data_IF_143723593635
#
_entry.id   IF_143723593635
#
_cell.length_a   1.000
_cell.length_b   1.000
_cell.length_c   1.000
_cell.angle_alpha   90.00
_cell.angle_beta   90.00
_cell.angle_gamma   90.00
#
_symmetry.space_group_name_H-M   'P 1'
#
loop_
_entity.id
_entity.type
_entity.pdbx_description
1 polymer ?
#
# COMPACT_ATOMS: atom_id res chain seq x y z
N UNK A 1 8.45 18.48 -8.36
CA UNK A 1 7.09 18.40 -7.52
C UNK A 1 6.54 17.49 -7.41
N UNK A 2 6.38 17.28 -5.99
CA UNK A 2 5.51 15.83 -5.94
C UNK A 2 4.00 15.77 -6.81
N UNK A 3 3.49 14.61 -7.17
CA UNK A 3 2.69 14.72 -7.88
C UNK A 3 1.36 13.89 -6.70
N UNK A 4 0.36 14.90 -6.33
CA UNK A 4 -0.48 14.47 -5.14
C UNK A 4 -1.57 14.22 -5.91
N UNK A 5 -2.44 12.90 -5.64
CA UNK A 5 -3.46 12.51 -6.17
C UNK A 5 -4.54 12.26 -4.92
N UNK A 6 -5.64 12.90 -5.28
CA UNK A 6 -6.99 12.26 -4.08
C UNK A 6 -7.65 11.01 -4.35
N UNK A 7 -7.89 10.42 -3.20
CA UNK A 7 -8.78 8.75 -3.02
C UNK A 7 -10.06 8.66 -2.43
N UNK A 8 -10.89 9.57 -2.43
CA UNK A 8 -11.89 9.12 -1.80
C UNK A 8 -12.79 7.82 -2.09
N UNK A 9 -12.69 6.86 -2.96
CA UNK A 9 -14.09 6.31 -3.12
C UNK A 9 -12.59 4.98 -3.31
N UNK A 10 -13.97 3.44 -3.42
CA UNK A 10 -13.32 2.44 -2.94
C UNK A 10 -12.38 2.07 -5.14
N UNK A 11 -11.36 1.57 -4.93
CA UNK A 11 -10.70 1.76 -5.95
C UNK A 11 -11.25 1.17 -7.09
N UNK A 12 -11.14 1.72 -8.63
CA UNK A 12 -11.72 0.99 -9.80
C UNK A 12 -10.73 1.34 -10.84
N UNK A 13 -10.67 0.06 -11.94
CA UNK A 13 -9.47 0.83 -13.12
C UNK A 13 -9.60 2.14 -13.68
N UNK A 14 -10.93 3.05 -13.69
CA UNK A 14 -10.10 4.31 -13.76
C UNK A 14 -9.86 4.94 -13.17
N UNK A 15 -10.23 4.91 -11.76
CA UNK A 15 -9.68 5.23 -10.46
C UNK A 15 -8.07 5.07 -10.77
N UNK A 16 -7.65 3.76 -10.63
CA UNK A 16 -5.96 3.20 -10.95
C UNK A 16 -5.44 3.92 -11.83
N UNK A 17 -5.71 4.30 -13.04
CA UNK A 17 -5.24 4.73 -14.26
C UNK A 17 -4.84 5.93 -14.04
N UNK A 18 -5.89 7.08 -13.34
CA UNK A 18 -5.35 8.43 -13.25
C UNK A 18 -4.56 8.20 -11.75
N UNK A 19 -4.09 7.10 -11.26
CA UNK A 19 -2.93 7.39 -10.18
C UNK A 19 -1.78 7.58 -10.90
N UNK A 20 -1.63 7.09 -12.26
CA UNK A 20 -0.04 7.09 -13.06
C UNK A 20 0.54 8.54 -12.69
N UNK A 21 1.71 8.41 -11.89
CA UNK A 21 2.75 8.91 -11.46
C UNK A 21 2.56 9.46 -10.07
N UNK A 22 1.74 9.31 -9.94
CA UNK A 22 1.34 10.35 -8.12
C UNK A 22 2.65 9.44 -7.01
N UNK A 23 2.80 10.11 -6.13
CA UNK A 23 3.73 10.35 -5.56
C UNK A 23 3.20 10.08 -4.31
N UNK A 24 2.10 10.83 -3.82
CA UNK A 24 1.52 11.31 -2.91
C UNK A 24 -0.19 10.76 -2.99
N UNK A 25 -0.61 9.92 -2.06
CA UNK A 25 -2.10 9.71 -1.92
C UNK A 25 -2.98 10.63 -0.90
N UNK A 26 -3.35 11.40 -0.91
CA UNK A 26 -4.36 12.29 -0.18
C UNK A 26 -5.56 11.20 -0.51
N UNK A 27 -5.96 10.74 1.24
CA UNK A 27 -7.13 9.38 1.08
C UNK A 27 -6.40 7.93 1.44
N UNK A 28 -7.40 6.98 0.88
CA UNK A 28 -7.05 5.98 1.24
C UNK A 28 -7.18 5.11 -0.08
N UNK A 29 -6.22 3.91 -0.18
CA UNK A 29 -6.06 2.24 -0.87
C UNK A 29 -7.09 1.29 -0.25
N UNK A 30 -8.29 0.91 -0.66
CA UNK A 30 -9.00 0.33 -0.93
C UNK A 30 -9.24 -1.00 -1.82
N UNK A 31 -7.81 -2.19 -2.39
CA UNK A 31 -8.05 -3.63 -2.95
C UNK A 31 -9.33 -4.22 -2.54
N UNK A 32 -10.32 -4.57 -3.69
CA UNK A 32 -11.19 -5.52 -3.09
C UNK A 32 -11.88 -6.73 -4.36
N UNK A 33 -11.72 -8.18 -4.20
CA UNK A 33 -11.88 -9.05 -4.96
C UNK A 33 -13.11 -9.05 -5.50
N UNK A 34 -14.06 -8.22 -5.34
CA UNK A 34 -15.25 -7.72 -6.11
C UNK A 34 -14.58 -6.51 -7.66
N UNK A 35 -13.69 -5.61 -7.37
CA UNK A 35 -13.36 -4.99 -8.35
C UNK A 35 -12.41 -5.31 -9.36
N UNK A 36 -11.54 -6.46 -8.74
CA UNK A 36 -10.63 -7.46 -9.73
C UNK A 36 -11.26 -8.10 -10.31
N UNK A 37 -12.67 -8.73 -10.09
CA UNK A 37 -13.18 -9.32 -10.76
C UNK A 37 -14.53 -9.16 -11.69
N UNK A 38 -14.37 -7.47 -12.14
CA UNK A 38 -15.51 -6.92 -12.61
C UNK A 38 -15.03 -6.48 -14.01
N UNK A 39 -15.55 -7.06 -14.94
CA UNK A 39 -15.89 -6.73 -16.18
C UNK A 39 -15.79 -5.16 -17.01
N UNK A 40 -16.71 -4.43 -16.11
CA UNK A 40 -16.90 -3.28 -16.46
C UNK A 40 -16.06 -2.02 -16.25
N UNK A 41 -15.59 -2.03 -15.03
CA UNK A 41 -14.21 -1.31 -14.18
C UNK A 41 -13.34 -1.86 -13.53
N UNK A 42 -13.35 -2.96 -13.85
CA UNK A 42 -11.99 -3.10 -12.62
C UNK A 42 -10.97 -3.29 -12.31
N UNK A 43 -9.43 -4.04 -12.22
CA UNK A 43 -8.69 -3.82 -12.50
C UNK A 43 -7.66 -5.72 -12.58
N UNK A 44 -6.87 -5.20 -13.30
CA UNK A 44 -5.77 -6.79 -12.79
C UNK A 44 -4.78 -6.57 -12.08
N UNK A 45 -4.08 -7.52 -11.72
CA UNK A 45 -2.92 -7.62 -10.65
C UNK A 45 -1.85 -6.37 -11.35
N UNK A 46 -1.61 -6.57 -12.79
CA UNK A 46 -1.09 -5.95 -13.11
C UNK A 46 -0.94 -4.34 -13.40
N UNK A 47 -2.30 -4.18 -13.54
CA UNK A 47 -2.76 -2.55 -13.15
C UNK A 47 -2.26 -2.11 -11.89
N UNK A 48 -2.16 -2.77 -11.08
CA UNK A 48 -1.43 -2.95 -9.35
C UNK A 48 -0.17 -1.65 -9.65
N UNK A 49 0.49 -2.05 -10.66
CA UNK A 49 2.11 -1.54 -11.00
C UNK A 49 2.10 -0.16 -10.94
N UNK A 50 0.98 0.54 -11.54
CA UNK A 50 0.69 2.50 -11.08
C UNK A 50 0.95 2.70 -9.91
N UNK A 51 0.31 2.16 -8.52
CA UNK A 51 1.17 2.69 -7.09
C UNK A 51 2.10 1.97 -7.04
N UNK A 52 3.28 1.37 -8.37
CA UNK A 52 4.83 1.96 -7.62
C UNK A 52 5.42 2.93 -7.80
N UNK A 53 4.93 4.35 -7.80
CA UNK A 53 5.39 5.71 -8.05
C UNK A 53 5.15 6.46 -6.04
N UNK A 54 3.83 5.54 -5.56
CA UNK A 54 3.68 6.21 -4.68
C UNK A 54 4.49 5.70 -3.44
N UNK A 55 4.54 7.06 -1.98
CA UNK A 55 5.60 7.20 -1.37
C UNK A 55 4.93 7.37 -0.16
N UNK A 56 3.42 7.56 -0.30
CA UNK A 56 2.99 7.99 1.03
C UNK A 56 1.52 7.79 0.62
N UNK A 57 0.99 7.31 1.88
CA UNK A 57 -0.53 7.21 1.97
C UNK A 57 -1.19 7.92 3.42
N UNK A 58 -2.05 9.00 3.13
CA UNK A 58 -2.19 9.89 4.14
C UNK A 58 -3.61 9.26 4.91
N UNK A 59 -4.20 8.18 4.32
CA UNK A 59 -5.00 7.66 5.73
C UNK A 59 -4.72 6.31 5.75
N UNK A 60 -5.08 5.25 4.99
CA UNK A 60 -4.76 3.48 5.18
C UNK A 60 -4.80 2.96 4.14
N UNK A 61 -4.31 1.80 4.13
CA UNK A 61 -3.82 0.85 2.59
C UNK A 61 -4.84 -0.49 3.67
N UNK A 62 -6.03 -1.08 2.64
CA UNK A 62 -6.33 -2.68 2.93
C UNK A 62 -6.35 -3.34 1.84
N UNK A 63 -6.08 -4.75 1.71
CA UNK A 63 -6.24 -5.15 0.65
C UNK A 63 -7.68 -6.47 1.77
N UNK A 64 -8.45 -6.54 0.79
CA UNK A 64 -9.34 -7.61 1.26
C UNK A 64 -9.51 -8.79 -0.10
N UNK A 65 -8.61 -8.96 0.09
CA UNK A 65 -8.64 -10.28 -1.61
C UNK A 65 -8.66 -11.49 -0.78
N UNK A 66 -9.00 -12.37 -0.92
CA UNK A 66 -9.72 -14.02 -0.51
C UNK A 66 -9.08 -14.53 -1.85
N UNK A 67 -9.11 -14.95 -3.02
CA UNK A 67 -9.04 -15.11 -3.98
C UNK A 67 -7.82 -14.65 -5.42
N UNK A 68 -7.85 -13.39 -5.54
CA UNK A 68 -7.30 -12.90 -6.18
C UNK A 68 -5.83 -12.26 -5.89
N UNK A 69 -5.55 -12.57 -4.11
CA UNK A 69 -4.81 -11.56 -4.10
C UNK A 69 -2.61 -12.02 -4.34
N UNK A 70 -2.30 -10.93 -4.61
CA UNK A 70 -1.36 -10.51 -4.90
C UNK A 70 -0.37 -11.35 -4.38
N UNK A 71 1.03 -12.46 -4.84
CA UNK A 71 1.69 -12.79 -4.03
C UNK A 71 2.17 -12.12 -3.23
N UNK A 72 3.10 -10.53 -3.06
CA UNK A 72 3.77 -9.88 -2.85
C UNK A 72 2.96 -8.40 -2.89
N UNK A 73 3.70 -7.44 -2.31
CA UNK A 73 3.26 -6.22 -1.90
C UNK A 73 4.06 -5.48 -3.36
N UNK A 74 4.75 -5.85 -3.86
CA UNK A 74 5.83 -5.26 -4.69
C UNK A 74 5.63 -4.12 -5.69
N UNK A 75 4.03 -4.05 -6.00
CA UNK A 75 3.74 -2.84 -6.37
C UNK A 75 3.87 -1.61 -5.58
N UNK A 76 3.63 -2.00 -4.31
CA UNK A 76 4.10 -0.54 -3.22
C UNK A 76 5.52 -1.15 -2.54
N UNK A 77 6.64 -1.56 -3.39
CA UNK A 77 7.71 -1.22 -3.05
C UNK A 77 8.62 0.09 -3.13
N UNK A 78 7.68 1.53 -2.75
CA UNK A 78 8.39 2.80 -2.86
C UNK A 78 7.39 3.27 -1.99
N UNK A 79 6.59 2.78 -1.17
CA UNK A 79 5.97 2.84 -0.30
C UNK A 79 5.82 3.00 1.40
N UNK A 80 6.70 4.28 1.57
CA UNK A 80 8.11 4.71 2.63
C UNK A 80 6.91 4.96 3.61
N UNK A 81 5.71 5.37 3.98
CA UNK A 81 4.82 5.42 5.05
C UNK A 81 3.37 5.78 5.03
N UNK A 82 2.69 5.34 5.73
CA UNK A 82 1.17 5.74 5.79
C UNK A 82 0.96 6.55 7.00
N UNK A 83 -0.08 7.81 6.97
CA UNK A 83 0.21 8.47 8.12
C UNK A 83 -1.13 8.36 9.02
N UNK A 84 -1.81 7.59 8.32
CA UNK A 84 -3.34 6.76 8.83
C UNK A 84 -3.93 8.11 9.83
N UNK A 85 -4.22 9.47 8.96
CA UNK A 85 -5.20 10.22 9.52
C UNK A 85 -6.84 9.78 9.36
N UNK A 86 -7.22 8.79 8.80
CA UNK A 86 -8.43 7.76 9.10
C UNK A 86 -7.79 6.30 9.20
N UNK A 87 -8.61 5.51 10.02
CA UNK A 87 -8.71 4.35 10.32
C UNK A 87 -9.84 3.34 9.50
N UNK A 88 -9.81 2.27 9.46
CA UNK A 88 -10.89 1.31 8.81
C UNK A 88 -11.50 0.94 9.85
N UNK A 89 -12.74 1.86 9.98
CA UNK A 89 -13.70 1.49 10.99
C UNK A 89 -14.67 0.18 10.22
N UNK A 90 -14.57 -1.19 11.05
CA UNK A 90 -15.81 -2.06 10.70
C UNK A 90 -15.69 -2.74 11.83
N UNK A 91 -17.48 -2.51 12.19
CA UNK A 91 -17.67 -2.59 13.37
C UNK A 91 -18.15 -4.36 13.59
N UNK A 92 -18.14 -5.08 12.69
CA UNK A 92 -18.01 -6.45 13.08
C UNK A 92 -16.76 -7.25 12.18
N UNK A 93 -15.87 -6.94 12.08
CA UNK A 93 -14.77 -8.19 11.40
C UNK A 93 -13.74 -7.48 12.35
N UNK A 94 -12.52 -8.65 12.83
CA UNK A 94 -11.32 -9.12 13.05
C UNK A 94 -10.62 -8.74 11.19
N UNK A 95 -10.44 -7.88 11.14
CA UNK A 95 -9.58 -6.99 9.63
C UNK A 95 -8.33 -7.34 10.45
N UNK A 96 -7.54 -7.89 9.85
CA UNK A 96 -5.94 -7.34 10.84
C UNK A 96 -5.74 -6.21 10.21
N UNK A 97 -6.20 -5.07 10.93
CA UNK A 97 -5.68 -4.06 10.78
C UNK A 97 -4.35 -3.85 10.73
N UNK A 98 -3.38 -3.69 9.74
CA UNK A 98 -2.15 -2.97 10.37
C UNK A 98 -2.02 -1.80 11.06
N UNK A 99 -1.97 -1.90 12.25
CA UNK A 99 -1.81 0.18 13.26
C UNK A 99 -0.57 0.48 12.24
N UNK A 100 -0.99 1.67 11.91
CA UNK A 100 0.18 3.02 11.75
C UNK A 100 1.54 2.93 11.56
N UNK A 101 1.59 1.84 12.80
CA UNK A 101 2.74 2.16 13.41
C UNK A 101 3.85 0.79 13.20
N UNK A 102 4.01 0.27 11.79
CA UNK A 102 4.40 -0.77 11.20
C UNK A 102 5.08 -0.44 10.09
N UNK A 103 6.79 0.37 10.75
CA UNK A 103 7.55 0.33 9.55
C UNK A 103 8.16 -0.86 9.07
N UNK A 104 7.49 -0.45 7.33
CA UNK A 104 7.80 -1.41 6.72
C UNK A 104 9.64 -1.18 6.64
N UNK A 105 10.34 -2.05 7.25
CA UNK A 105 11.47 -2.19 6.82
C UNK A 105 11.82 -2.73 5.84
N UNK A 106 12.21 -2.30 4.69
CA UNK A 106 12.86 -2.81 3.08
C UNK A 106 13.66 -4.12 3.77
N UNK A 107 13.93 -4.64 2.45
CA UNK A 107 14.71 -6.14 2.77
C UNK A 107 16.36 -5.63 2.92
N UNK A 108 16.87 -5.84 3.87
CA UNK A 108 17.58 -5.64 4.71
C UNK A 108 18.68 -6.78 4.24
N UNK A 109 19.07 -6.93 2.76
CA UNK A 109 19.42 -7.69 2.47
C UNK A 109 21.06 -7.86 1.98
N UNK A 110 21.42 -6.33 1.41
CA UNK A 110 22.15 -6.38 0.66
C UNK A 110 23.41 -5.55 1.29
N UNK A 111 23.32 -5.27 2.95
CA UNK A 111 24.82 -4.82 3.62
C UNK A 111 25.15 -5.86 4.51
N UNK A 112 25.98 -6.55 4.38
CA UNK A 112 26.53 -7.88 5.46
C UNK A 112 27.34 -6.51 6.71
N UNK A 113 27.34 -6.95 7.77
CA UNK A 113 28.21 -6.20 8.58
C UNK A 113 28.10 -6.70 10.27
N UNK A 114 29.54 -7.32 10.15
CA UNK A 114 30.24 -8.16 11.35
C UNK A 114 30.11 -6.81 12.61
N UNK A 115 29.83 -7.27 13.88
CA UNK A 115 29.86 -6.56 14.81
C UNK A 115 31.13 -6.06 15.87
N UNK A 116 31.28 -5.04 15.57
CA UNK A 116 32.30 -3.85 16.13
C UNK A 116 32.36 -4.49 17.74
N UNK A 117 33.58 -4.34 17.75
CA UNK A 117 34.49 -4.28 19.60
C UNK A 117 33.84 -3.59 20.96
N UNK A 118 34.02 -3.81 21.83
CA UNK A 118 34.42 -3.33 23.25
C UNK A 118 34.10 -3.78 24.33
N UNK A 119 35.26 -4.24 24.98
CA UNK A 119 36.29 -3.62 26.16
C UNK A 119 35.98 -4.05 27.58
N UNK A 120 37.08 -4.40 28.54
CA UNK A 120 37.10 -4.89 29.66
C UNK A 120 36.13 -3.93 30.90
N UNK A 121 36.33 -4.68 31.54
CA UNK A 121 36.32 -4.73 33.14
C UNK A 121 36.26 -6.24 33.66
#
# INVERSE_FOLDING_TARGET
MFAVCQVTKVLTGTILKNLTGCEEIDGFIDIQDSKMRSIVDGYTRDDLNILRSVRMISEYFQMATQTVSPRNLSFLENLEFIEGRSLVTHPNSLIKSIPASITITPPKGAFHATPSVSHAQ
#
